data_IF_606395768095
#
_entry.id   IF_606395768095
#
_cell.length_a   1.000
_cell.length_b   1.000
_cell.length_c   1.000
_cell.angle_alpha   90.00
_cell.angle_beta   90.00
_cell.angle_gamma   90.00
#
_symmetry.space_group_name_H-M   'P 1'
#
loop_
_entity.id
_entity.type
_entity.pdbx_description
1 polymer ?
#
# COMPACT_ATOMS: atom_id res chain seq x y z
N UNK A 1 -8.38 20.33 12.68
CA UNK A 1 -8.81 19.06 12.91
C UNK A 1 -7.53 18.56 12.76
N UNK A 2 -7.62 17.45 13.55
CA UNK A 2 -6.20 16.54 14.00
C UNK A 2 -5.82 15.92 12.32
N UNK A 3 -4.45 16.59 12.08
CA UNK A 3 -4.01 16.11 11.27
C UNK A 3 -3.58 14.53 10.78
N UNK A 4 -3.77 13.53 11.79
CA UNK A 4 -4.09 12.33 11.71
C UNK A 4 -5.27 11.38 11.47
N UNK A 5 -6.42 12.05 11.90
CA UNK A 5 -7.73 12.16 11.20
C UNK A 5 -7.98 12.32 10.06
N UNK A 6 -7.35 13.09 9.61
CA UNK A 6 -7.52 13.93 8.09
C UNK A 6 -7.17 13.06 7.02
N UNK A 7 -5.56 12.71 7.20
CA UNK A 7 -4.78 11.41 6.63
C UNK A 7 -5.89 10.43 6.89
N UNK A 8 -5.81 9.64 7.50
CA UNK A 8 -6.96 8.58 7.60
C UNK A 8 -8.41 8.79 6.77
N UNK A 9 -9.38 9.50 6.92
CA UNK A 9 -10.18 9.96 6.17
C UNK A 9 -9.26 10.31 4.86
N UNK A 10 -8.77 10.89 4.50
CA UNK A 10 -8.05 11.45 3.06
C UNK A 10 -8.05 9.61 2.12
N UNK A 11 -6.79 8.87 2.95
CA UNK A 11 -6.24 7.62 2.52
C UNK A 11 -7.73 6.60 2.10
N UNK A 12 -8.75 6.94 2.93
CA UNK A 12 -9.75 5.86 3.09
C UNK A 12 -10.73 6.56 1.67
N UNK A 13 -11.05 7.87 1.14
CA UNK A 13 -11.36 8.11 -0.12
C UNK A 13 -10.41 8.22 -1.20
N UNK A 14 -9.12 7.99 -0.80
CA UNK A 14 -8.84 7.60 -1.98
C UNK A 14 -8.18 6.37 -2.66
N UNK A 15 -8.77 5.60 -1.66
CA UNK A 15 -8.77 4.01 -1.81
C UNK A 15 -9.95 3.72 -2.54
N UNK A 16 -10.88 4.27 -2.04
CA UNK A 16 -12.27 3.92 -2.56
C UNK A 16 -12.24 4.98 -4.53
N UNK A 17 -11.55 5.84 -4.36
CA UNK A 17 -11.62 6.20 -5.58
C UNK A 17 -10.79 5.95 -6.68
N UNK A 18 -9.43 5.23 -6.35
CA UNK A 18 -8.25 4.35 -6.98
C UNK A 18 -9.19 3.23 -7.28
N UNK A 19 -9.82 2.16 -6.11
CA UNK A 19 -10.44 1.03 -6.94
C UNK A 19 -11.66 1.26 -7.60
N UNK A 20 -12.52 2.56 -7.10
CA UNK A 20 -12.99 2.77 -8.48
C UNK A 20 -13.27 2.76 -9.97
N UNK A 21 -11.77 3.85 -10.01
CA UNK A 21 -11.43 3.89 -11.20
C UNK A 21 -10.45 2.76 -12.07
N UNK A 22 -10.08 1.90 -11.44
CA UNK A 22 -9.33 0.79 -11.41
C UNK A 22 -10.37 -0.56 -12.33
N UNK A 23 -11.99 -0.75 -11.38
CA UNK A 23 -12.67 -1.28 -11.69
C UNK A 23 -13.18 -1.05 -13.25
N UNK A 24 -12.90 0.52 -13.23
CA UNK A 24 -14.20 0.81 -14.82
C UNK A 24 -12.40 1.05 -15.86
N UNK A 25 -11.32 0.02 -15.86
CA UNK A 25 -9.93 0.19 -16.85
C UNK A 25 -9.89 1.79 -16.74
N UNK A 26 -9.54 1.84 -15.54
CA UNK A 26 -9.08 4.12 -16.03
C UNK A 26 -7.81 3.78 -15.03
N UNK A 27 -7.03 2.36 -14.64
CA UNK A 27 -5.62 2.56 -13.80
C UNK A 27 -4.83 4.20 -13.94
N UNK A 28 -5.19 4.93 -15.10
CA UNK A 28 -3.80 6.24 -14.93
C UNK A 28 -4.20 6.99 -14.44
N UNK A 29 -5.59 7.44 -14.44
CA UNK A 29 -6.28 8.10 -13.39
C UNK A 29 -6.08 7.68 -11.62
N UNK A 30 -6.13 6.48 -11.68
CA UNK A 30 -6.03 6.06 -10.37
C UNK A 30 -4.53 6.05 -9.70
N UNK A 31 -3.53 5.68 -10.76
CA UNK A 31 -2.08 6.52 -10.65
C UNK A 31 -1.79 7.98 -10.36
N UNK A 32 -2.79 8.76 -10.85
CA UNK A 32 -2.40 9.94 -10.85
C UNK A 32 -3.02 10.41 -9.48
N UNK A 33 -4.14 9.77 -8.97
CA UNK A 33 -4.88 10.16 -7.52
C UNK A 33 -3.54 9.66 -6.45
N UNK A 34 -2.89 8.32 -6.56
CA UNK A 34 -1.93 7.65 -5.95
C UNK A 34 -0.88 8.86 -5.87
N UNK A 35 -0.47 9.29 -6.96
CA UNK A 35 0.86 10.62 -6.63
C UNK A 35 0.82 11.52 -6.14
N UNK A 36 -0.81 12.28 -6.30
CA UNK A 36 -1.10 13.18 -5.86
C UNK A 36 -1.20 13.48 -3.91
N UNK A 37 -1.63 11.92 -3.95
CA UNK A 37 -1.87 11.69 -2.21
C UNK A 37 -0.43 11.81 -1.91
N UNK A 38 0.42 11.01 -2.61
CA UNK A 38 2.27 11.07 -2.05
C UNK A 38 2.64 12.26 -1.56
N UNK A 39 2.62 12.80 -3.38
CA UNK A 39 3.10 14.31 -2.93
C UNK A 39 2.66 15.29 -2.00
N UNK A 40 1.59 15.51 -1.40
CA UNK A 40 0.61 16.01 -0.74
C UNK A 40 1.12 16.01 0.47
N UNK A 41 1.05 14.00 1.29
CA UNK A 41 1.91 13.65 2.25
C UNK A 41 2.95 14.21 2.30
N UNK A 42 4.04 14.46 1.54
CA UNK A 42 5.63 14.65 0.95
C UNK A 42 5.60 16.12 1.72
N UNK A 43 4.68 16.59 1.18
CA UNK A 43 4.35 18.25 1.71
C UNK A 43 4.31 18.47 2.51
N UNK A 44 3.16 18.27 3.55
CA UNK A 44 2.68 18.25 4.36
C UNK A 44 3.60 17.65 5.50
N UNK A 45 4.40 16.94 5.59
CA UNK A 45 5.51 16.29 6.52
C UNK A 45 6.30 16.62 6.81
N UNK A 46 6.80 16.72 7.71
CA UNK A 46 8.17 17.04 8.51
C UNK A 46 9.22 16.66 8.45
N UNK A 47 8.86 15.13 8.32
CA UNK A 47 9.19 13.61 8.10
C UNK A 47 9.44 13.44 6.64
N UNK A 48 10.11 14.29 5.79
CA UNK A 48 10.07 14.05 4.24
C UNK A 48 10.97 13.08 3.43
N UNK A 49 11.85 12.73 4.18
CA UNK A 49 12.74 11.80 3.63
C UNK A 49 12.56 9.80 4.47
N UNK A 50 11.41 10.21 5.23
CA UNK A 50 10.75 8.79 5.76
C UNK A 50 9.51 8.52 4.85
N UNK A 51 9.05 9.69 4.70
CA UNK A 51 7.91 9.77 3.87
C UNK A 51 8.22 8.70 2.42
N UNK A 52 9.16 9.23 1.77
CA UNK A 52 9.67 8.85 0.70
C UNK A 52 10.41 7.46 0.71
N UNK A 53 11.06 7.05 1.66
CA UNK A 53 11.60 5.88 1.71
C UNK A 53 11.00 4.90 2.25
N UNK A 54 9.88 5.06 2.92
CA UNK A 54 8.66 4.17 3.12
C UNK A 54 7.71 3.85 1.65
N UNK A 55 7.36 4.71 1.18
CA UNK A 55 6.80 4.94 -0.40
C UNK A 55 7.08 3.76 -1.13
N UNK A 56 9.05 4.50 -1.36
CA UNK A 56 9.78 3.42 -2.28
C UNK A 56 9.85 1.77 -1.75
N UNK A 57 10.02 1.66 -0.41
CA UNK A 57 9.77 0.21 0.03
C UNK A 57 8.47 0.01 0.03
N UNK A 58 7.89 0.27 -0.06
CA UNK A 58 6.59 0.24 -0.21
C UNK A 58 6.18 -0.24 -1.52
N UNK A 59 6.40 0.40 -2.59
CA UNK A 59 6.70 -0.11 -3.95
C UNK A 59 7.41 -1.43 -3.96
N UNK A 60 8.30 -1.21 -3.77
CA UNK A 60 9.24 -2.64 -3.97
C UNK A 60 8.79 -4.01 -3.55
N UNK A 61 8.01 -4.04 -1.83
CA UNK A 61 7.19 -4.97 -1.48
C UNK A 61 6.45 -5.19 -2.16
N UNK A 62 5.45 -4.09 -2.56
CA UNK A 62 3.82 -4.68 -3.56
C UNK A 62 4.32 -4.88 -5.26
N UNK A 63 5.67 -4.82 -5.95
CA UNK A 63 6.31 -5.16 -6.37
C UNK A 63 6.45 -7.00 -6.61
N UNK A 64 6.70 -7.35 -5.55
CA UNK A 64 7.12 -9.07 -5.32
C UNK A 64 5.78 -9.14 -4.63
N UNK A 65 4.42 -8.81 -4.07
CA UNK A 65 3.72 -8.93 -3.97
C UNK A 65 2.86 -9.88 -4.62
N UNK A 66 1.97 -8.46 -5.63
CA UNK A 66 1.67 -7.92 -6.50
C UNK A 66 1.79 -8.72 -7.95
N UNK A 67 3.10 -8.32 -8.15
CA UNK A 67 3.45 -9.56 -9.40
C UNK A 67 4.06 -10.75 -9.38
N UNK A 68 4.16 -11.27 -7.66
CA UNK A 68 4.11 -12.85 -7.45
C UNK A 68 3.06 -13.05 -7.66
N UNK A 69 1.86 -12.71 -7.57
CA UNK A 69 0.67 -12.86 -7.12
C UNK A 69 -0.21 -12.54 -8.86
N UNK A 70 0.03 -11.88 -9.36
CA UNK A 70 0.08 -11.92 -10.98
C UNK A 70 1.07 -13.09 -11.84
N UNK A 71 2.51 -13.22 -11.41
CA UNK A 71 2.80 -14.40 -11.79
C UNK A 71 2.70 -15.54 -11.57
N UNK A 72 1.93 -15.94 -10.21
CA UNK A 72 1.20 -17.42 -9.85
C UNK A 72 -0.27 -17.71 -10.31
N UNK A 73 -0.71 -16.59 -10.75
CA UNK A 73 -2.11 -16.39 -11.63
C UNK A 73 -3.14 -16.67 -10.40
N UNK A 74 -2.68 -16.27 -9.25
CA UNK A 74 -3.57 -16.51 -8.26
C UNK A 74 -4.32 -14.93 -7.98
N UNK A 75 -3.89 -13.98 -8.91
CA UNK A 75 -4.56 -12.52 -8.49
C UNK A 75 -4.60 -11.97 -9.94
N UNK A 76 -5.90 -11.24 -10.34
CA UNK A 76 -6.10 -10.87 -11.49
C UNK A 76 -6.71 -9.14 -11.71
N UNK A 77 -6.38 -8.27 -12.21
CA UNK A 77 -6.35 -6.94 -12.14
C UNK A 77 -7.29 -6.47 -13.14
N UNK A 78 -8.31 -6.03 -13.24
CA UNK A 78 -8.84 -5.24 -14.13
C UNK A 78 -8.34 -4.09 -15.36
N UNK A 79 -7.77 -3.19 -14.80
CA UNK A 79 -6.69 -2.11 -15.17
C UNK A 79 -5.64 -2.30 -15.42
N UNK A 80 -5.10 -3.17 -16.40
CA UNK A 80 -3.40 -3.44 -16.41
C UNK A 80 -2.50 -2.28 -16.94
N UNK A 81 -3.13 -1.33 -17.26
CA UNK A 81 -2.18 -0.34 -17.76
C UNK A 81 -1.93 1.25 -16.57
N UNK A 82 -1.08 1.73 -16.97
CA UNK A 82 -0.19 1.38 -17.02
C UNK A 82 0.96 0.15 -16.33
N UNK A 83 1.55 -0.70 -16.79
CA UNK A 83 2.90 -1.66 -15.88
C UNK A 83 3.77 -1.07 -15.80
N UNK A 84 5.22 -1.51 -14.86
CA UNK A 84 6.34 -1.19 -14.80
C UNK A 84 7.23 -2.28 -15.91
N UNK A 85 6.81 -2.94 -16.20
CA UNK A 85 7.39 -3.91 -17.12
C UNK A 85 6.44 -5.16 -17.66
N UNK A 86 6.28 -5.65 -18.90
CA UNK A 86 5.23 -6.87 -19.44
C UNK A 86 4.90 -7.77 -18.65
N UNK A 87 4.03 -7.63 -18.22
CA UNK A 87 3.31 -9.00 -17.21
C UNK A 87 3.78 -8.68 -15.66
N UNK A 88 4.02 -7.62 -15.00
CA UNK A 88 4.38 -7.04 -14.16
C UNK A 88 2.39 -6.21 -13.53
N UNK A 89 2.99 -6.23 -12.27
CA UNK A 89 1.70 -5.78 -11.83
C UNK A 89 1.13 -4.26 -12.18
N UNK A 90 0.21 -3.94 -12.05
CA UNK A 90 -0.42 -2.29 -12.54
C UNK A 90 0.64 -1.39 -11.88
N UNK A 91 0.79 -0.10 -12.18
CA UNK A 91 1.18 0.78 -11.62
C UNK A 91 0.52 1.77 -10.49
N UNK A 92 -1.12 1.23 -10.67
CA UNK A 92 -2.28 1.94 -10.03
C UNK A 92 -2.11 0.92 -8.60
N UNK A 93 -2.16 -0.69 -8.47
CA UNK A 93 -1.94 -0.94 -7.26
C UNK A 93 -0.64 -0.33 -6.28
N UNK A 94 0.64 -0.26 -7.20
CA UNK A 94 1.73 -0.05 -6.81
C UNK A 94 1.87 1.45 -6.14
N UNK A 95 0.92 2.22 -6.81
CA UNK A 95 0.57 3.65 -5.85
C UNK A 95 0.06 3.86 -5.02
N UNK A 96 -1.29 2.27 -4.80
CA UNK A 96 -1.82 2.52 -3.49
C UNK A 96 -0.54 1.71 -2.22
N UNK A 97 0.17 1.05 -2.99
CA UNK A 97 1.30 0.34 -1.66
C UNK A 97 1.88 2.07 -1.27
N UNK A 98 2.37 2.93 -2.35
CA UNK A 98 2.97 3.66 -1.70
C UNK A 98 2.51 5.07 -0.63
N UNK A 99 0.78 5.33 -1.40
CA UNK A 99 -0.38 5.84 -0.73
C UNK A 99 -0.09 5.52 0.69
N UNK A 100 -0.47 3.82 0.71
CA UNK A 100 -1.02 3.25 2.55
C UNK A 100 1.12 3.45 3.58
N UNK A 101 1.65 3.28 2.94
CA UNK A 101 2.54 3.49 3.43
C UNK A 101 3.23 4.63 4.45
N UNK A 102 3.00 5.90 3.42
CA UNK A 102 3.12 7.23 3.76
C UNK A 102 1.92 7.58 4.83
N UNK A 103 0.97 7.20 5.36
CA UNK A 103 -0.07 6.93 6.57
C UNK A 103 0.69 6.43 7.89
N UNK A 104 1.63 5.69 7.53
CA UNK A 104 2.88 4.78 8.49
C UNK A 104 3.06 5.46 9.35
N UNK A 105 3.93 6.98 9.03
CA UNK A 105 4.59 8.29 9.97
C UNK A 105 3.43 8.85 11.12
N UNK A 106 1.92 8.92 10.17
CA UNK A 106 0.89 9.62 11.20
C UNK A 106 -0.09 8.69 11.43
N UNK A 107 -1.20 8.32 11.33
CA UNK A 107 -2.33 7.24 11.93
C UNK A 107 -1.93 6.27 12.32
N UNK A 108 -0.99 5.40 11.61
CA UNK A 108 -0.15 4.18 12.19
C UNK A 108 0.70 4.28 12.59
N UNK A 109 1.53 5.42 13.34
CA UNK A 109 2.77 5.38 13.91
C UNK A 109 2.93 4.62 15.38
N UNK A 110 2.17 4.30 16.18
CA UNK A 110 1.79 3.37 17.28
C UNK A 110 2.85 1.96 16.63
N UNK A 111 2.35 1.55 14.82
CA UNK A 111 3.12 0.31 14.78
C UNK A 111 4.57 0.20 14.48
N UNK A 112 5.55 1.71 14.96
CA UNK A 112 6.64 1.73 14.61
C UNK A 112 7.22 0.74 15.74
N UNK A 113 8.11 -0.34 15.35
CA UNK A 113 9.04 -1.06 16.24
C UNK A 113 8.06 -2.20 16.52
N UNK A 114 6.78 -2.98 16.15
CA UNK A 114 5.77 -3.25 16.63
C UNK A 114 5.39 -4.72 15.71
N UNK A 115 6.60 -5.78 15.14
CA UNK A 115 6.35 -6.20 13.73
C UNK A 115 5.15 -7.12 13.95
N UNK A 116 4.75 -7.45 15.14
CA UNK A 116 4.07 -8.69 15.00
C UNK A 116 2.70 -8.21 15.11
N UNK A 117 2.49 -7.11 15.81
CA UNK A 117 0.98 -6.40 15.60
C UNK A 117 0.71 -5.88 13.56
N UNK A 118 1.94 -5.27 13.43
CA UNK A 118 1.39 -4.72 12.25
C UNK A 118 1.63 -6.42 11.39
N UNK A 119 2.31 -7.60 11.68
CA UNK A 119 1.87 -8.56 11.06
C UNK A 119 0.33 -9.23 11.02
N UNK A 120 -0.31 -8.94 11.84
CA UNK A 120 -1.10 -9.68 12.05
C UNK A 120 -2.63 -8.39 11.64
N UNK A 121 -2.24 -7.22 11.79
CA UNK A 121 -2.62 -5.97 11.23
C UNK A 121 -2.95 -6.37 9.49
N UNK A 122 -1.71 -6.80 8.89
CA UNK A 122 -1.54 -7.06 7.69
C UNK A 122 -2.24 -8.32 7.31
N UNK A 123 -2.09 -9.39 7.82
CA UNK A 123 -3.07 -10.63 7.69
C UNK A 123 -4.08 -10.58 7.32
N UNK A 124 -5.32 -9.56 7.78
CA UNK A 124 -6.62 -9.20 8.28
C UNK A 124 -6.65 -8.18 6.90
N UNK A 125 -6.08 -6.76 7.61
CA UNK A 125 -6.20 -5.80 6.33
C UNK A 125 -6.34 -6.30 5.03
N UNK A 126 -4.58 -6.33 4.68
CA UNK A 126 -4.36 -6.82 3.44
C UNK A 126 -5.40 -7.53 2.71
N UNK A 127 -5.76 -8.79 3.38
CA UNK A 127 -6.76 -9.52 2.43
C UNK A 127 -8.44 -9.17 2.11
N UNK A 128 -8.73 -8.25 3.38
CA UNK A 128 -9.93 -7.72 3.36
C UNK A 128 -10.37 -6.55 2.37
N UNK A 129 -9.01 -5.57 2.16
CA UNK A 129 -8.63 -4.50 1.00
C UNK A 129 -8.72 -5.14 -0.14
N UNK A 130 -8.31 -6.15 -0.63
CA UNK A 130 -8.36 -6.99 -2.17
C UNK A 130 -10.00 -7.57 -2.34
N UNK A 131 -10.24 -8.00 -1.00
CA UNK A 131 -11.59 -8.69 -1.15
C UNK A 131 -13.02 -7.60 -1.53
N UNK A 132 -13.23 -6.69 -0.68
CA UNK A 132 -13.24 -5.42 -0.95
C UNK A 132 -12.92 -4.44 -2.39
N UNK A 133 -12.04 -5.04 -2.90
CA UNK A 133 -11.91 -4.07 -4.41
C UNK A 133 -12.29 -5.30 -5.38
N UNK A 134 -12.65 -6.36 -5.72
CA UNK A 134 -13.24 -7.20 -5.78
C UNK A 134 -14.83 -7.63 -6.25
N UNK A 135 -15.36 -7.30 -4.61
CA UNK A 135 -16.68 -7.12 -4.31
C UNK A 135 -17.51 -5.91 -4.96
N UNK A 136 -16.69 -4.56 -4.71
CA UNK A 136 -17.84 -3.42 -4.68
C UNK A 136 -17.18 -3.01 -6.40
N UNK A 137 -16.19 -3.17 -7.15
CA UNK A 137 -16.35 -3.08 -8.88
C UNK A 137 -15.34 -3.89 -9.48
N UNK A 138 -15.22 -4.84 -9.25
CA UNK A 138 -14.34 -5.91 -10.10
C UNK A 138 -12.75 -5.58 -10.37
N UNK A 139 -12.42 -4.54 -9.46
CA UNK A 139 -10.82 -4.29 -9.84
C UNK A 139 -9.94 -5.20 -9.50
N UNK A 140 -9.85 -6.15 -8.70
CA UNK A 140 -9.11 -7.51 -8.45
C UNK A 140 -10.38 -8.85 -8.63
N UNK A 141 -9.76 -9.73 -9.15
CA UNK A 141 -10.53 -11.29 -9.58
C UNK A 141 -9.58 -12.31 -8.57
N UNK A 142 -10.00 -13.13 -8.21
CA UNK A 142 -9.54 -14.40 -7.51
C UNK A 142 -9.76 -15.16 -8.36
N UNK A 143 -8.93 -16.48 -9.48
CA UNK A 143 -8.97 -17.17 -9.89
C UNK A 143 -9.28 -18.73 -8.93
N UNK A 144 -10.17 -19.50 -9.68
CA UNK A 144 -9.88 -20.77 -8.77
C UNK A 144 -8.93 -21.48 -8.86
N UNK A 145 -7.96 -21.99 -7.95
CA UNK A 145 -9.34 -21.95 -6.42
C UNK A 145 -9.13 -20.89 -5.50
N UNK A 146 -10.09 -20.14 -5.54
CA UNK A 146 -9.87 -18.97 -4.30
C UNK A 146 -8.82 -18.64 -3.50
N UNK A 147 -9.24 -19.71 -2.60
CA UNK A 147 -8.42 -19.75 -1.11
C UNK A 147 -6.89 -19.22 -1.26
N UNK A 148 -6.17 -19.50 -2.59
CA UNK A 148 -4.65 -19.30 -2.84
C UNK A 148 -4.34 -17.99 -3.17
N UNK A 149 -5.39 -17.14 -3.38
CA UNK A 149 -5.29 -15.93 -3.53
C UNK A 149 -4.97 -15.05 -1.80
N UNK A 150 -6.39 -15.96 -1.56
CA UNK A 150 -6.41 -15.22 -0.03
C UNK A 150 -5.24 -15.29 0.88
N UNK A 151 -4.63 -16.73 1.04
CA UNK A 151 -3.25 -17.16 1.99
C UNK A 151 -2.26 -16.59 1.13
N UNK A 152 -1.87 -16.10 -0.15
CA UNK A 152 -1.06 -15.49 -0.34
C UNK A 152 -0.41 -14.09 -0.22
N UNK A 153 -2.18 -12.94 -0.42
CA UNK A 153 -2.55 -11.83 0.26
C UNK A 153 -2.30 -11.99 2.17
N UNK A 154 -2.64 -12.82 2.92
CA UNK A 154 -2.89 -12.86 4.20
C UNK A 154 -1.17 -13.22 4.27
N UNK A 155 -0.45 -14.17 4.08
CA UNK A 155 1.12 -14.27 4.05
C UNK A 155 1.86 -12.76 3.74
N UNK A 156 1.76 -12.44 2.74
CA UNK A 156 3.10 -11.52 1.81
C UNK A 156 1.97 -10.10 2.65
N UNK A 157 1.15 -9.55 2.92
CA UNK A 157 0.57 -8.80 3.51
C UNK A 157 1.37 -8.65 5.25
N UNK A 158 1.13 -10.09 5.45
CA UNK A 158 1.62 -10.10 7.43
C UNK A 158 3.08 -9.31 6.99
N UNK A 159 3.98 -10.27 6.11
CA UNK A 159 5.56 -10.01 6.20
C UNK A 159 5.60 -8.71 5.82
N UNK A 160 5.19 -8.17 4.49
CA UNK A 160 5.32 -6.22 4.50
C UNK A 160 4.76 -5.55 4.97
N UNK A 161 4.07 -5.92 6.21
CA UNK A 161 3.38 -4.70 6.93
C UNK A 161 4.64 -4.65 8.32
N UNK A 162 5.13 -6.15 8.71
CA UNK A 162 6.24 -6.19 10.01
C UNK A 162 7.44 -5.80 8.90
N UNK A 163 8.01 -5.47 8.00
CA UNK A 163 8.81 -4.77 7.67
C UNK A 163 8.84 -3.40 7.35
N UNK A 164 7.54 -2.83 6.81
CA UNK A 164 7.33 -1.88 6.98
C UNK A 164 7.32 -1.46 8.34
N UNK A 165 6.99 -1.59 9.39
CA UNK A 165 6.86 -1.35 10.81
C UNK A 165 8.33 -0.99 11.53
N UNK A 166 8.78 -2.31 11.41
CA UNK A 166 10.64 -2.53 11.40
C UNK A 166 12.06 -1.20 11.07
N UNK A 167 11.11 -0.78 9.71
CA UNK A 167 11.71 0.67 8.52
C UNK A 167 11.39 1.65 9.16
N UNK A 168 9.88 1.89 9.40
CA UNK A 168 9.53 3.26 10.40
C UNK A 168 10.31 3.32 11.53
N UNK A 169 10.29 2.56 12.59
CA UNK A 169 11.25 2.28 13.42
C UNK A 169 12.55 3.12 13.63
N UNK A 170 13.13 2.28 12.51
CA UNK A 170 14.90 2.21 12.08
C UNK A 170 15.01 4.60 11.20
N UNK A 171 14.32 4.27 10.37
CA UNK A 171 14.36 5.51 9.72
C UNK A 171 13.97 7.10 10.71
N UNK A 172 12.86 6.83 11.75
CA UNK A 172 12.63 7.48 12.65
C UNK A 172 14.15 7.54 14.20
N UNK A 173 14.40 6.63 14.12
CA UNK A 173 15.41 6.57 15.34
C UNK A 173 16.58 7.14 14.92
N UNK A 174 16.56 7.39 13.52
CA UNK A 174 18.37 7.61 12.89
C UNK A 174 18.01 9.34 12.69
N UNK A 175 16.75 9.92 12.78
CA UNK A 175 16.96 11.26 12.95
C UNK A 175 17.06 11.51 14.64
N UNK A 176 16.62 11.81 15.42
CA UNK A 176 16.78 11.79 16.71
C UNK A 176 18.48 12.08 17.06
N UNK A 177 19.39 10.90 16.63
CA UNK A 177 20.74 10.97 16.76
C UNK A 177 21.51 12.32 15.52
N UNK A 178 20.76 12.95 14.83
CA UNK A 178 21.51 14.09 13.76
C UNK A 178 21.06 15.23 14.12
N UNK A 179 19.95 15.39 15.41
CA UNK A 179 19.29 16.74 16.08
C UNK A 179 20.54 17.30 17.20
N UNK A 180 21.43 16.11 17.64
CA UNK A 180 21.42 16.26 18.51
C UNK A 180 23.41 16.49 18.54
N UNK A 181 23.68 16.96 16.84
CA UNK A 181 25.08 17.37 16.87
C UNK A 181 24.84 18.98 16.29
#
# INVERSE_FOLDING_TARGET
MNTRVLTFIAYQALWFAVVVAAGHDRGWLACAACLAFVLWQSIASAERAVVWRLAVLAVLLGMLVDGGATAAGVVRYAAKDPMPFPGGPPCWILGLWASFAVTLPGPMRWLSGRPVAAALLGAIGGPLSYVGAQRGWSAVTFPAPVWQGYAWLAVSWAVAMAVLAVALAHLTSGRAATVKR
#
